data_IF_643575319531
#
_entry.id   IF_643575319531
#
_cell.length_a   1.000
_cell.length_b   1.000
_cell.length_c   1.000
_cell.angle_alpha   90.00
_cell.angle_beta   90.00
_cell.angle_gamma   90.00
#
_symmetry.space_group_name_H-M   'P 1'
#
loop_
_entity.id
_entity.type
_entity.pdbx_description
1 polymer ?
#
# COMPACT_ATOMS: atom_id res chain seq x y z
N UNK A 1 -24.29 -9.84 -6.63
CA UNK A 1 -24.80 -8.45 -5.40
C UNK A 1 -24.89 -10.20 -4.75
N UNK A 2 -23.84 -10.70 -3.82
CA UNK A 2 -24.01 -12.00 -2.71
C UNK A 2 -24.68 -10.90 -1.64
N UNK A 3 -25.75 -11.22 -1.51
CA UNK A 3 -26.04 -11.11 -0.13
C UNK A 3 -25.41 -10.93 1.27
N UNK A 4 -25.19 -9.84 2.10
CA UNK A 4 -24.32 -10.23 2.87
C UNK A 4 -25.03 -10.62 4.02
N UNK A 5 -24.54 -11.84 4.18
CA UNK A 5 -25.23 -12.25 5.51
C UNK A 5 -25.38 -11.07 6.75
N UNK A 6 -26.39 -10.67 7.23
CA UNK A 6 -26.69 -9.77 8.60
C UNK A 6 -25.52 -9.91 9.70
N UNK A 7 -25.12 -11.14 9.80
CA UNK A 7 -24.58 -12.19 10.49
C UNK A 7 -23.27 -11.63 10.48
N UNK A 8 -22.25 -11.32 9.22
CA UNK A 8 -20.98 -11.39 8.94
C UNK A 8 -20.31 -10.36 9.68
N UNK A 9 -19.63 -10.11 9.86
CA UNK A 9 -18.55 -9.26 10.20
C UNK A 9 -17.36 -8.75 8.83
N UNK A 10 -17.44 -8.40 8.49
CA UNK A 10 -16.50 -8.40 6.63
C UNK A 10 -15.11 -7.74 7.33
N UNK A 11 -14.22 -8.51 6.56
CA UNK A 11 -12.50 -8.32 6.86
C UNK A 11 -12.38 -6.45 6.41
N UNK A 12 -12.99 -5.96 5.26
CA UNK A 12 -13.08 -4.59 4.69
C UNK A 12 -14.54 -4.24 4.13
N UNK A 13 -15.26 -3.01 4.28
CA UNK A 13 -16.37 -2.47 3.91
C UNK A 13 -15.86 -0.99 3.08
N UNK A 14 -15.62 -0.93 2.08
CA UNK A 14 -15.81 -0.04 0.99
C UNK A 14 -16.87 1.10 1.08
N UNK A 15 -17.12 2.65 1.33
CA UNK A 15 -17.74 3.22 1.44
C UNK A 15 -18.10 3.68 0.37
N UNK A 16 -19.32 3.66 0.02
CA UNK A 16 -20.12 4.86 -1.13
C UNK A 16 -20.86 5.20 -0.79
N UNK A 17 -21.45 6.74 -0.65
CA UNK A 17 -22.48 6.82 -0.22
C UNK A 17 -23.04 8.38 -1.66
N UNK A 18 -24.07 9.11 -1.20
CA UNK A 18 -24.86 10.03 -2.01
C UNK A 18 -23.91 11.07 -2.65
N UNK A 19 -23.22 11.20 -1.93
CA UNK A 19 -21.86 12.75 -2.22
C UNK A 19 -20.78 11.63 -2.97
N UNK A 20 -20.49 11.11 -2.98
CA UNK A 20 -19.83 10.24 -4.27
C UNK A 20 -21.11 10.35 -5.70
N UNK A 21 -22.04 9.83 -5.20
CA UNK A 21 -22.76 9.46 -6.94
C UNK A 21 -23.30 10.89 -7.25
N UNK A 22 -23.59 11.98 -6.31
CA UNK A 22 -23.71 13.05 -6.90
C UNK A 22 -22.19 13.90 -7.24
N UNK A 23 -21.20 13.95 -7.24
CA UNK A 23 -20.06 14.21 -7.71
C UNK A 23 -19.61 13.50 -9.07
N UNK A 24 -19.95 12.27 -9.15
CA UNK A 24 -19.86 11.41 -10.34
C UNK A 24 -21.00 12.09 -11.51
N UNK A 25 -21.90 12.04 -11.06
CA UNK A 25 -23.10 12.33 -11.96
C UNK A 25 -22.68 14.00 -12.18
N UNK A 26 -22.16 14.76 -11.60
CA UNK A 26 -21.66 16.34 -11.87
C UNK A 26 -21.18 15.97 -12.99
N UNK A 27 -19.76 15.42 -12.85
CA UNK A 27 -18.72 15.14 -13.91
C UNK A 27 -19.43 14.31 -15.14
N UNK A 28 -20.50 13.86 -15.24
CA UNK A 28 -20.96 13.24 -16.54
C UNK A 28 -21.97 14.63 -17.18
N UNK A 29 -22.42 15.45 -16.48
CA UNK A 29 -23.12 16.48 -16.98
C UNK A 29 -22.40 17.47 -17.36
N UNK A 30 -21.16 17.16 -17.11
CA UNK A 30 -19.81 18.62 -17.25
C UNK A 30 -19.62 18.31 -18.45
N UNK A 31 -19.33 16.50 -19.04
CA UNK A 31 -18.61 16.06 -20.36
C UNK A 31 -17.29 16.16 -20.23
N UNK A 32 -16.61 16.30 -19.58
CA UNK A 32 -15.39 16.68 -18.64
C UNK A 32 -14.82 15.63 -18.17
N UNK A 33 -14.96 14.09 -18.43
CA UNK A 33 -15.06 12.71 -17.78
C UNK A 33 -13.38 12.34 -17.68
N UNK A 34 -12.15 13.04 -18.71
CA UNK A 34 -10.81 12.31 -18.55
C UNK A 34 -10.02 13.64 -18.35
N UNK A 35 -8.98 13.60 -17.08
CA UNK A 35 -8.32 14.18 -16.70
C UNK A 35 -7.72 15.53 -16.64
N UNK A 36 -9.55 15.87 -16.04
CA UNK A 36 -10.30 17.73 -16.12
C UNK A 36 -10.02 18.43 -14.82
N UNK A 37 -10.58 19.44 -14.75
CA UNK A 37 -10.83 19.89 -13.30
C UNK A 37 -10.61 19.30 -11.87
N UNK A 38 -11.43 17.92 -11.95
CA UNK A 38 -11.51 16.96 -10.87
C UNK A 38 -10.07 16.21 -10.63
N UNK A 39 -9.16 15.90 -11.64
CA UNK A 39 -8.12 15.56 -11.34
C UNK A 39 -7.60 16.63 -10.66
N UNK A 40 -7.15 17.42 -11.52
CA UNK A 40 -6.08 19.23 -10.90
C UNK A 40 -6.43 19.04 -9.40
N UNK A 41 -7.71 19.42 -9.10
CA UNK A 41 -8.29 19.46 -7.89
C UNK A 41 -8.34 18.45 -6.84
N UNK A 42 -7.73 17.02 -6.74
CA UNK A 42 -7.65 15.94 -6.62
C UNK A 42 -6.43 16.18 -6.16
N UNK A 43 -5.12 16.42 -6.97
CA UNK A 43 -3.70 16.31 -6.92
C UNK A 43 -3.56 17.60 -6.05
N UNK A 44 -4.12 19.09 -6.02
CA UNK A 44 -3.86 20.00 -5.52
C UNK A 44 -4.27 19.73 -3.77
N UNK A 45 -5.21 19.01 -3.91
CA UNK A 45 -5.83 19.07 -2.37
C UNK A 45 -4.61 17.73 -1.84
N UNK A 46 -4.56 16.48 -2.17
CA UNK A 46 -3.73 15.54 -1.92
C UNK A 46 -2.65 16.18 -1.36
N UNK A 47 -2.00 16.79 -1.89
CA UNK A 47 -0.73 17.43 -1.66
C UNK A 47 0.05 17.91 -0.04
N UNK A 48 -1.58 18.20 0.43
CA UNK A 48 -1.45 18.17 1.98
C UNK A 48 -0.86 17.48 2.95
N UNK A 49 -1.64 15.95 2.24
CA UNK A 49 -1.34 15.16 2.89
C UNK A 49 0.08 14.72 3.16
N UNK A 50 0.84 15.32 1.96
CA UNK A 50 2.45 14.32 1.71
C UNK A 50 3.08 16.02 2.04
N UNK A 51 3.28 16.70 2.61
CA UNK A 51 4.31 17.98 3.34
C UNK A 51 4.01 19.00 2.08
N UNK A 52 3.03 19.08 0.92
CA UNK A 52 2.75 19.75 -0.16
C UNK A 52 3.69 19.57 -1.20
N UNK A 53 4.65 18.47 -1.41
CA UNK A 53 4.83 17.76 -1.97
C UNK A 53 4.15 17.75 -4.33
N UNK A 54 4.50 17.81 -5.01
CA UNK A 54 3.78 18.21 -6.35
C UNK A 54 3.12 16.09 -6.32
N UNK A 55 1.75 16.11 -6.79
CA UNK A 55 0.88 15.02 -7.01
C UNK A 55 0.82 15.12 -8.64
N UNK A 56 0.43 14.24 -8.74
CA UNK A 56 0.47 13.36 -10.28
C UNK A 56 -0.07 12.37 -10.24
N UNK A 57 -1.81 12.16 -10.39
CA UNK A 57 -2.73 11.17 -10.33
C UNK A 57 -2.60 10.35 -11.39
N UNK A 58 -2.76 9.01 -11.79
CA UNK A 58 -2.31 7.80 -12.43
C UNK A 58 -4.07 7.12 -12.23
N UNK A 59 -3.82 5.88 -13.36
CA UNK A 59 -4.94 5.20 -12.97
C UNK A 59 -5.24 3.86 -12.26
N UNK A 60 -3.64 3.45 -11.39
CA UNK A 60 -3.49 2.75 -10.32
C UNK A 60 -2.16 3.12 -9.69
N UNK A 61 -2.14 2.35 -8.32
CA UNK A 61 -1.12 2.50 -7.77
C UNK A 61 0.09 1.69 -8.56
N UNK A 62 -0.34 0.63 -8.51
CA UNK A 62 0.93 -0.29 -9.83
C UNK A 62 1.49 0.99 -10.74
N UNK A 63 0.83 1.84 -11.89
CA UNK A 63 1.04 2.74 -12.29
C UNK A 63 1.65 4.06 -11.96
N UNK A 64 1.48 4.30 -10.70
CA UNK A 64 2.09 4.92 -9.91
C UNK A 64 3.60 5.01 -9.81
N UNK A 65 3.75 3.34 -9.24
CA UNK A 65 5.40 3.05 -8.95
C UNK A 65 5.99 2.75 -10.23
N UNK A 66 5.55 2.25 -11.50
CA UNK A 66 5.93 1.99 -12.77
C UNK A 66 6.68 3.34 -13.26
N UNK A 67 5.59 4.13 -13.17
CA UNK A 67 5.58 5.20 -13.95
C UNK A 67 6.98 6.24 -13.02
N UNK A 68 6.36 6.35 -11.32
CA UNK A 68 8.28 7.03 -11.07
C UNK A 68 9.12 6.38 -10.92
N UNK A 69 9.56 4.75 -11.38
CA UNK A 69 11.04 4.74 -11.39
C UNK A 69 11.15 4.45 -13.00
N UNK A 70 10.23 4.79 -14.01
CA UNK A 70 10.48 5.15 -15.17
C UNK A 70 10.75 6.45 -15.20
N UNK A 71 10.51 7.49 -14.59
CA UNK A 71 10.77 8.50 -14.94
C UNK A 71 12.49 9.45 -14.00
N UNK A 72 12.91 8.30 -12.84
CA UNK A 72 13.83 8.15 -12.38
C UNK A 72 14.68 7.33 -13.58
N UNK A 73 14.66 7.01 -14.22
CA UNK A 73 15.35 6.64 -15.45
C UNK A 73 16.14 4.99 -14.94
N UNK A 74 15.08 4.34 -14.39
CA UNK A 74 15.98 2.68 -13.37
C UNK A 74 14.69 2.18 -14.66
N UNK A 75 15.85 1.17 -15.30
CA UNK A 75 15.29 0.18 -16.26
C UNK A 75 16.53 -1.15 -16.50
N UNK A 76 16.56 -1.42 -17.77
CA UNK A 76 17.58 -1.99 -18.19
C UNK A 76 18.73 -2.17 -17.71
N UNK A 77 19.32 -3.55 -17.07
CA UNK A 77 20.73 -3.23 -16.29
C UNK A 77 20.90 -3.00 -14.82
N UNK A 78 19.43 -1.98 -14.39
CA UNK A 78 19.64 -1.95 -13.07
C UNK A 78 18.62 -2.85 -12.17
N UNK A 79 19.16 -2.06 -11.01
CA UNK A 79 18.47 -3.49 -9.59
C UNK A 79 18.11 -2.63 -8.66
N UNK A 80 16.90 -2.63 -8.26
CA UNK A 80 16.01 -2.18 -7.11
C UNK A 80 15.54 -3.24 -6.12
N UNK A 81 16.03 -2.87 -4.54
CA UNK A 81 15.67 -3.79 -3.68
C UNK A 81 14.08 -3.30 -3.23
N UNK A 82 13.12 -4.70 -3.13
CA UNK A 82 11.93 -4.69 -2.57
C UNK A 82 11.74 -5.86 -1.57
N UNK A 83 11.03 -5.47 -0.54
CA UNK A 83 10.43 -6.69 0.17
C UNK A 83 9.76 -7.48 -0.60
N UNK A 84 10.18 -8.91 -0.34
CA UNK A 84 9.30 -10.09 -0.92
C UNK A 84 7.63 -10.11 0.15
N UNK A 85 7.72 -9.71 1.15
CA UNK A 85 6.51 -9.70 1.82
C UNK A 85 5.64 -7.95 1.56
N UNK A 86 5.00 -8.53 0.27
CA UNK A 86 4.14 -7.51 0.22
C UNK A 86 3.39 -7.79 -1.45
N UNK A 87 2.52 -6.82 -1.74
CA UNK A 87 1.61 -7.07 -2.87
C UNK A 87 2.50 -7.11 -3.68
N UNK A 88 2.33 -7.83 -5.03
CA UNK A 88 3.44 -8.46 -6.42
C UNK A 88 3.29 -7.36 -7.10
N UNK A 89 2.21 -5.70 -6.94
CA UNK A 89 2.57 -4.99 -8.02
C UNK A 89 3.99 -4.38 -7.62
N UNK A 90 4.47 -4.11 -6.16
CA UNK A 90 5.60 -3.35 -6.08
C UNK A 90 7.09 -3.87 -6.70
N UNK A 91 7.16 -5.44 -7.02
CA UNK A 91 8.25 -6.03 -7.55
C UNK A 91 7.75 -5.91 -9.54
N UNK A 92 6.83 -6.35 -9.55
CA UNK A 92 5.54 -6.22 -10.90
C UNK A 92 6.30 -4.72 -11.72
N UNK A 93 6.11 -3.69 -10.93
CA UNK A 93 6.50 -2.62 -10.91
C UNK A 93 7.60 -2.11 -11.80
N UNK A 94 8.67 -2.58 -10.86
CA UNK A 94 10.18 -2.69 -11.05
C UNK A 94 10.56 -3.87 -12.19
N UNK A 95 10.03 -5.06 -12.57
CA UNK A 95 10.10 -5.53 -13.57
C UNK A 95 9.51 -5.31 -15.10
N UNK A 96 8.56 -4.24 -14.87
CA UNK A 96 7.90 -3.70 -16.62
C UNK A 96 8.88 -2.57 -16.40
N UNK A 97 9.65 -1.75 -15.96
CA UNK A 97 10.50 -0.81 -16.58
C UNK A 97 11.95 -1.68 -17.06
N UNK A 98 12.02 -3.24 -17.17
CA UNK A 98 12.94 -3.84 -17.45
C UNK A 98 14.35 -3.89 -16.66
N UNK A 99 14.07 -3.59 -15.35
CA UNK A 99 15.06 -3.37 -14.23
C UNK A 99 14.74 -4.81 -13.47
N UNK A 100 15.64 -5.69 -12.90
CA UNK A 100 16.10 -6.58 -11.77
C UNK A 100 15.54 -5.81 -10.47
N UNK A 101 14.89 -7.43 -9.92
CA UNK A 101 14.14 -7.26 -8.85
C UNK A 101 15.11 -7.94 -7.62
N UNK A 102 15.63 -7.34 -6.45
CA UNK A 102 16.60 -7.93 -5.55
C UNK A 102 15.70 -7.54 -4.14
N UNK A 103 15.45 -9.37 -4.08
CA UNK A 103 14.48 -9.52 -2.26
C UNK A 103 15.21 -8.85 -1.46
N UNK A 104 15.09 -8.51 -0.38
CA UNK A 104 15.90 -8.15 1.03
C UNK A 104 14.87 -9.17 1.97
N UNK A 105 15.17 -9.36 3.29
CA UNK A 105 14.23 -9.75 3.91
C UNK A 105 13.88 -8.78 4.88
N UNK A 106 12.28 -8.96 5.87
CA UNK A 106 11.51 -7.79 6.52
C UNK A 106 12.30 -8.01 7.75
N UNK A 107 11.69 -6.52 8.69
CA UNK A 107 11.84 -6.65 10.50
C UNK A 107 10.62 -7.55 10.94
N UNK A 108 10.63 -8.35 11.59
CA UNK A 108 9.64 -9.31 12.40
C UNK A 108 8.40 -8.23 12.62
N UNK A 109 8.50 -7.37 13.23
CA UNK A 109 7.29 -6.77 13.69
C UNK A 109 6.57 -5.64 13.08
N UNK A 110 7.19 -5.18 12.30
CA UNK A 110 6.70 -3.64 11.50
C UNK A 110 6.53 -4.13 9.74
N UNK A 111 7.28 -5.63 9.40
CA UNK A 111 7.01 -6.46 8.02
C UNK A 111 7.33 -5.35 7.30
N UNK A 112 8.02 -3.97 7.48
CA UNK A 112 8.73 -2.94 6.74
C UNK A 112 10.38 -3.86 5.83
N UNK A 113 11.03 -3.58 5.15
CA UNK A 113 12.41 -3.37 4.96
C UNK A 113 13.18 -3.79 5.99
N UNK A 114 13.67 -4.64 6.04
CA UNK A 114 15.06 -4.64 7.32
C UNK A 114 16.41 -3.97 7.00
N UNK A 115 16.49 -2.48 7.50
CA UNK A 115 18.12 -2.22 7.06
C UNK A 115 18.83 -3.06 6.98
N UNK A 116 19.19 -3.70 7.54
CA UNK A 116 20.50 -4.52 7.59
C UNK A 116 20.31 -5.36 6.46
N UNK A 117 18.96 -6.07 6.25
CA UNK A 117 19.09 -7.13 5.05
C UNK A 117 19.15 -5.78 3.72
N UNK A 118 19.02 -4.94 3.36
CA UNK A 118 19.04 -4.02 2.76
C UNK A 118 20.09 -3.67 2.15
N UNK A 119 20.96 -3.28 3.42
CA UNK A 119 22.46 -3.11 3.64
C UNK A 119 23.26 -4.18 2.81
N UNK A 120 22.90 -5.53 2.86
CA UNK A 120 23.63 -6.33 2.13
C UNK A 120 23.00 -6.91 0.83
N UNK A 121 22.10 -6.56 0.57
CA UNK A 121 21.49 -6.43 -0.69
C UNK A 121 22.20 -5.71 -1.26
N UNK A 122 22.97 -4.53 -1.46
CA UNK A 122 23.39 -3.49 -2.24
C UNK A 122 24.34 -4.24 -2.79
N UNK A 123 24.25 -4.28 -4.59
CA UNK A 123 25.33 -4.36 -5.68
C UNK A 123 25.52 -2.87 -6.21
N UNK A 124 26.55 -3.42 -7.26
CA UNK A 124 27.10 -1.75 -8.12
C UNK A 124 25.85 -1.69 -8.81
N UNK A 125 24.82 -2.44 -9.24
CA UNK A 125 23.91 -2.17 -10.35
C UNK A 125 22.71 -1.73 -9.44
N UNK A 126 22.48 -1.52 -8.00
CA UNK A 126 21.23 -1.22 -7.06
C UNK A 126 21.39 0.35 -7.71
N UNK A 127 20.11 0.47 -8.27
CA UNK A 127 19.55 2.12 -8.25
C UNK A 127 18.65 2.52 -7.43
N UNK A 128 17.79 1.55 -6.74
CA UNK A 128 16.80 2.44 -5.90
C UNK A 128 16.68 1.37 -4.98
N UNK A 129 15.84 1.76 -3.92
CA UNK A 129 15.73 1.12 -2.34
C UNK A 129 13.66 1.43 -2.85
N UNK A 130 13.24 0.15 -2.72
CA UNK A 130 11.78 0.61 -2.66
C UNK A 130 10.76 -0.23 -0.83
N UNK A 131 10.46 0.53 -0.08
CA UNK A 131 10.07 0.30 1.19
C UNK A 131 8.51 0.40 0.82
N UNK A 132 7.88 -0.64 1.47
CA UNK A 132 6.27 -0.54 1.26
C UNK A 132 6.36 -0.55 2.96
N UNK A 133 5.45 0.48 2.78
CA UNK A 133 4.66 1.16 4.09
C UNK A 133 3.21 -0.28 4.22
N UNK A 134 3.47 -1.33 4.87
CA UNK A 134 2.43 -2.36 4.58
C UNK A 134 1.45 -2.08 5.74
N UNK A 135 0.36 -2.56 5.45
CA UNK A 135 -0.49 -2.55 6.41
C UNK A 135 -1.13 -0.81 6.73
N UNK A 136 -0.38 -0.07 6.53
CA UNK A 136 -0.40 1.02 6.97
C UNK A 136 0.45 1.57 8.15
N UNK A 137 1.42 0.65 8.39
CA UNK A 137 2.45 1.21 9.47
C UNK A 137 3.38 2.10 8.35
N UNK A 138 4.28 3.00 8.44
CA UNK A 138 5.47 3.32 8.21
C UNK A 138 6.29 2.37 8.07
N UNK A 139 7.20 2.23 6.85
CA UNK A 139 8.42 1.28 7.42
C UNK A 139 9.84 2.34 7.55
N UNK A 140 10.82 1.95 8.16
CA UNK A 140 11.77 2.32 9.20
C UNK A 140 12.95 3.01 8.01
N UNK A 141 12.22 4.40 7.85
CA UNK A 141 12.03 5.54 6.94
C UNK A 141 13.85 6.53 7.85
N UNK A 142 13.75 6.27 8.93
CA UNK A 142 14.88 6.70 9.49
C UNK A 142 16.03 6.01 9.16
N UNK A 143 15.86 5.01 8.94
CA UNK A 143 17.02 4.12 8.95
C UNK A 143 17.51 3.77 7.67
N UNK A 144 16.42 3.89 6.85
CA UNK A 144 16.82 3.20 5.38
C UNK A 144 17.25 4.44 4.56
N UNK A 145 16.24 5.95 4.90
CA UNK A 145 17.24 6.88 3.95
C UNK A 145 18.45 7.51 4.35
N UNK A 146 19.36 7.24 5.05
CA UNK A 146 20.68 7.25 5.84
C UNK A 146 21.69 6.22 4.71
N UNK A 147 20.85 5.35 4.43
CA UNK A 147 21.44 3.83 3.91
C UNK A 147 21.53 4.56 2.57
N UNK A 148 20.17 4.86 1.62
CA UNK A 148 20.00 5.10 0.46
C UNK A 148 21.02 6.59 0.24
N UNK A 149 21.17 7.42 1.09
CA UNK A 149 21.99 8.79 0.36
C UNK A 149 23.47 8.35 0.94
N UNK A 150 24.26 7.27 1.62
CA UNK A 150 25.17 6.73 1.97
C UNK A 150 25.74 6.54 0.49
N UNK A 151 24.85 5.70 -0.19
CA UNK A 151 24.92 4.87 -1.70
C UNK A 151 24.60 5.56 -2.52
N UNK A 152 24.21 6.83 -2.80
CA UNK A 152 23.67 7.27 -3.83
C UNK A 152 22.35 6.72 -4.33
N UNK A 153 21.60 5.64 -3.85
CA UNK A 153 20.43 5.28 -4.29
C UNK A 153 18.90 5.92 -3.99
N UNK A 154 17.83 6.32 -5.10
CA UNK A 154 16.84 6.70 -5.20
C UNK A 154 16.09 5.69 -3.58
N UNK A 155 15.12 6.31 -3.17
CA UNK A 155 14.11 5.88 -2.27
C UNK A 155 12.58 6.28 -3.09
N UNK A 156 11.70 4.71 -3.46
CA UNK A 156 11.17 4.67 -3.76
C UNK A 156 9.85 4.36 -3.00
N UNK A 157 9.08 5.46 -2.41
CA UNK A 157 7.90 4.47 -1.43
C UNK A 157 6.82 3.87 -2.14
N UNK A 158 6.77 2.84 -1.68
CA UNK A 158 4.99 2.26 -1.82
C UNK A 158 4.29 2.42 -0.47
N UNK A 159 3.58 3.44 -0.66
CA UNK A 159 2.31 3.91 0.49
C UNK A 159 1.02 3.65 -0.04
N UNK A 160 0.97 2.52 -1.14
CA UNK A 160 -0.44 2.13 -1.86
C UNK A 160 -1.72 1.53 -0.13
N UNK A 161 -0.92 1.57 1.19
CA UNK A 161 -1.56 1.34 2.14
C UNK A 161 -1.43 1.89 3.57
N UNK A 162 -0.66 2.97 2.98
CA UNK A 162 -0.28 4.26 3.79
C UNK A 162 -0.98 5.75 4.37
N UNK A 163 -1.94 5.62 3.76
CA UNK A 163 -2.81 7.35 3.66
C UNK A 163 -2.75 7.80 5.00
N UNK A 164 -2.30 8.81 4.96
CA UNK A 164 -1.62 9.26 6.49
C UNK A 164 -0.75 9.03 7.65
N UNK A 165 -0.63 7.68 7.07
CA UNK A 165 0.74 7.70 7.65
C UNK A 165 1.61 8.31 8.13
N UNK A 166 2.77 8.57 9.15
CA UNK A 166 3.89 9.18 9.17
C UNK A 166 4.85 8.07 10.32
N UNK A 167 6.15 9.01 10.08
CA UNK A 167 7.25 8.01 10.58
C UNK A 167 7.80 9.61 11.68
N UNK A 168 7.81 9.54 13.08
CA UNK A 168 8.52 11.20 13.56
C UNK A 168 7.67 12.42 13.24
N UNK A 169 6.29 12.49 12.84
CA UNK A 169 5.60 13.43 12.37
C UNK A 169 5.63 13.44 10.92
N UNK A 170 6.59 13.07 10.16
CA UNK A 170 6.86 13.10 8.67
C UNK A 170 6.28 12.19 7.91
N UNK A 171 4.96 12.58 6.83
CA UNK A 171 3.96 11.69 6.19
C UNK A 171 5.03 10.88 5.41
N UNK A 172 4.38 9.52 5.19
CA UNK A 172 4.66 8.25 4.21
C UNK A 172 4.32 9.30 2.84
N UNK A 173 5.64 9.16 1.62
CA UNK A 173 5.40 9.73 0.20
C UNK A 173 6.14 10.38 0.54
N UNK A 174 6.99 11.48 1.08
CA UNK A 174 7.60 12.49 1.15
C UNK A 174 8.75 12.18 1.82
N UNK A 175 9.18 10.87 1.88
CA UNK A 175 10.76 10.43 2.92
C UNK A 175 11.85 10.71 1.23
N UNK A 176 11.49 9.84 0.14
CA UNK A 176 12.26 9.73 -0.83
C UNK A 176 12.28 10.83 -1.91
N UNK A 177 12.87 10.20 -3.13
CA UNK A 177 12.89 10.99 -4.56
C UNK A 177 11.09 11.09 -4.83
N UNK A 178 10.13 10.13 -4.63
CA UNK A 178 9.11 10.11 -4.73
C UNK A 178 8.14 9.18 -4.38
N UNK A 179 6.94 9.08 -4.08
CA UNK A 179 5.89 8.19 -3.12
C UNK A 179 4.92 7.95 -4.34
N UNK A 180 4.56 6.33 -3.74
CA UNK A 180 2.95 6.07 -4.99
C UNK A 180 2.30 5.38 -3.63
N UNK A 181 0.74 6.29 -4.09
CA UNK A 181 -0.30 5.53 -3.29
C UNK A 181 -1.22 4.99 -4.13
N UNK A 182 -2.45 4.12 -3.89
CA UNK A 182 -3.36 3.42 -4.79
C UNK A 182 -4.84 3.87 -4.20
N UNK A 183 -5.70 4.22 -4.65
CA UNK A 183 -7.28 4.34 -4.61
C UNK A 183 -7.93 2.67 -4.48
N UNK A 184 -8.25 1.81 -4.91
CA UNK A 184 -8.77 0.47 -4.97
C UNK A 184 -9.55 0.52 -4.47
N UNK A 185 -10.60 -0.11 -4.16
CA UNK A 185 -11.37 -0.06 -3.17
C UNK A 185 -11.44 -0.42 -1.80
N UNK A 186 -10.49 -1.44 -1.30
CA UNK A 186 -9.98 -1.64 -0.55
C UNK A 186 -8.95 -0.66 0.84
N UNK A 187 -8.83 0.75 0.09
CA UNK A 187 -7.65 1.12 0.69
C UNK A 187 -8.70 2.44 1.76
N UNK A 188 -7.74 2.98 2.62
CA UNK A 188 -8.27 3.58 3.79
C UNK A 188 -8.92 5.14 2.91
N UNK A 189 -8.84 5.01 1.50
CA UNK A 189 -9.44 5.92 1.05
C UNK A 189 -9.90 5.36 -0.39
N UNK A 190 -10.73 5.65 -1.69
CA UNK A 190 -10.78 4.86 -3.21
C UNK A 190 -11.06 5.74 -3.85
N UNK A 191 -10.87 6.20 -4.89
CA UNK A 191 -11.28 6.38 -6.42
C UNK A 191 -11.86 5.75 -7.25
N UNK A 192 -12.34 4.13 -6.70
CA UNK A 192 -12.95 3.09 -7.54
C UNK A 192 -11.45 2.05 -8.01
N UNK A 193 -10.97 3.01 -9.02
CA UNK A 193 -9.68 2.58 -9.59
C UNK A 193 -8.91 4.13 -9.49
N UNK A 194 -7.52 4.23 -9.15
CA UNK A 194 -6.52 5.24 -9.40
C UNK A 194 -5.27 4.84 -8.62
N UNK A 195 -4.23 5.96 -8.83
CA UNK A 195 -2.88 6.05 -7.74
C UNK A 195 -2.47 7.44 -8.07
N UNK A 196 -1.36 7.83 -6.97
CA UNK A 196 -0.94 8.95 -7.55
C UNK A 196 0.48 8.80 -6.68
N UNK A 197 1.43 9.32 -7.67
CA UNK A 197 3.01 9.79 -7.56
C UNK A 197 3.09 11.12 -6.92
N UNK A 198 4.09 10.71 -5.85
CA UNK A 198 4.49 12.32 -5.05
C UNK A 198 5.97 12.61 -5.19
N UNK A 199 6.11 13.74 -5.27
CA UNK A 199 7.65 14.04 -5.69
C UNK A 199 7.98 15.63 -4.96
N UNK A 200 9.15 15.99 -4.64
CA UNK A 200 9.66 17.10 -4.31
C UNK A 200 10.39 17.72 -5.73
N UNK A 201 10.89 17.20 -6.45
CA UNK A 201 11.37 17.68 -8.04
C UNK A 201 10.24 17.80 -9.07
N UNK A 202 9.98 18.90 -9.37
CA UNK A 202 9.40 19.11 -10.79
C UNK A 202 9.40 18.36 -11.70
N UNK A 203 10.83 18.71 -12.46
CA UNK A 203 11.28 17.89 -13.69
C UNK A 203 11.10 16.16 -13.62
N UNK A 204 10.95 15.62 -12.56
CA UNK A 204 10.45 14.53 -12.04
C UNK A 204 9.17 14.53 -12.09
N UNK A 205 8.20 15.38 -11.67
CA UNK A 205 6.86 15.06 -11.94
C UNK A 205 6.18 16.06 -13.46
N UNK A 206 7.51 16.66 -14.08
CA UNK A 206 6.84 16.87 -15.39
C UNK A 206 7.16 15.45 -16.32
N UNK A 207 7.94 15.17 -16.31
CA UNK A 207 8.28 13.22 -16.62
C UNK A 207 6.86 12.58 -16.31
N UNK A 208 6.77 12.21 -15.00
CA UNK A 208 5.55 11.52 -14.46
C UNK A 208 4.41 12.00 -15.36
N UNK A 209 4.15 13.30 -15.91
CA UNK A 209 3.10 13.90 -16.20
C UNK A 209 3.13 13.37 -18.19
N UNK A 210 4.38 13.75 -18.49
CA UNK A 210 4.38 13.25 -19.74
C UNK A 210 4.45 11.72 -20.18
N UNK A 211 4.68 10.66 -19.37
CA UNK A 211 4.99 9.44 -19.49
C UNK A 211 3.39 9.32 -19.46
N UNK A 212 2.39 9.25 -18.27
CA UNK A 212 0.86 8.92 -17.93
C UNK A 212 0.02 9.37 -19.36
N UNK A 213 0.72 10.62 -20.11
CA UNK A 213 -0.34 11.02 -21.18
C UNK A 213 0.57 10.81 -22.57
N UNK A 214 0.59 9.72 -23.03
CA UNK A 214 1.68 9.61 -24.34
C UNK A 214 2.62 10.16 -24.50
N UNK A 215 3.32 10.58 -23.90
CA UNK A 215 4.30 11.29 -23.75
C UNK A 215 4.87 12.95 -24.39
N UNK A 216 3.13 13.20 -23.95
CA UNK A 216 2.99 14.70 -24.56
C UNK A 216 2.43 16.05 -23.09
N UNK A 217 2.98 16.79 -23.64
CA UNK A 217 2.32 17.80 -22.87
C UNK A 217 1.31 18.25 -23.51
N UNK A 218 1.62 19.36 -24.80
CA UNK A 218 0.37 19.44 -25.54
C UNK A 218 -0.14 18.57 -26.90
N UNK A 219 -1.35 18.58 -26.72
CA UNK A 219 -2.03 17.74 -28.05
C UNK A 219 -1.26 17.51 -29.79
N UNK A 220 -0.41 16.05 -29.81
CA UNK A 220 -0.11 15.81 -31.05
C UNK A 220 1.84 16.25 -30.76
N UNK A 221 2.18 17.25 -29.76
CA UNK A 221 3.60 17.11 -29.48
C UNK A 221 4.31 15.91 -28.91
N UNK A 222 4.28 14.75 -28.91
CA UNK A 222 5.07 13.91 -28.33
C UNK A 222 6.44 14.28 -27.96
N UNK A 223 7.16 14.02 -26.54
CA UNK A 223 8.56 14.35 -26.31
C UNK A 223 9.08 13.21 -26.53
N UNK A 224 8.30 12.12 -25.39
CA UNK A 224 9.15 11.17 -25.04
C UNK A 224 8.15 10.19 -25.36
N UNK A 225 8.56 8.43 -25.14
CA UNK A 225 7.27 7.50 -25.47
C UNK A 225 7.02 7.13 -24.36
N UNK A 226 5.65 7.59 -24.11
CA UNK A 226 4.65 7.54 -23.25
C UNK A 226 3.08 6.31 -22.83
N UNK A 227 2.54 5.78 -22.10
CA UNK A 227 1.46 5.20 -22.68
C UNK A 227 -0.08 6.34 -21.93
N UNK A 228 -0.76 5.59 -21.88
CA UNK A 228 -2.37 5.85 -21.27
C UNK A 228 -2.48 5.53 -20.21
N UNK A 229 -2.00 6.36 -18.98
CA UNK A 229 -2.17 5.74 -17.26
C UNK A 229 -2.78 6.95 -16.77
N UNK A 230 -3.78 7.80 -17.53
CA UNK A 230 -4.53 8.92 -16.80
C UNK A 230 -5.83 7.87 -15.79
N UNK A 231 -5.56 9.24 -14.93
CA UNK A 231 -6.98 9.30 -13.98
C UNK A 231 -7.98 9.93 -14.82
N UNK A 232 -9.14 9.51 -14.77
CA UNK A 232 -10.47 9.74 -15.21
C UNK A 232 -11.05 10.66 -14.30
N UNK A 233 -11.66 12.12 -14.69
CA UNK A 233 -12.20 13.39 -13.95
C UNK A 233 -13.57 12.13 -12.94
N UNK A 234 -14.25 11.39 -13.50
CA UNK A 234 -15.06 9.92 -12.61
C UNK A 234 -14.36 9.61 -11.20
N UNK A 235 -13.27 9.10 -11.48
CA UNK A 235 -12.60 8.79 -10.41
C UNK A 235 -12.32 9.38 -9.32
N UNK A 236 -11.59 10.88 -9.93
CA UNK A 236 -10.78 12.05 -9.12
C UNK A 236 -12.23 12.66 -8.14
N UNK A 237 -13.32 12.84 -8.99
CA UNK A 237 -14.32 13.45 -8.53
C UNK A 237 -14.61 12.30 -6.91
N UNK A 238 -14.87 11.22 -7.24
CA UNK A 238 -15.08 10.06 -5.74
C UNK A 238 -13.51 10.07 -5.00
N UNK A 239 -12.53 10.39 -5.36
CA UNK A 239 -11.53 10.55 -4.46
C UNK A 239 -11.61 11.76 -4.08
N UNK A 240 -11.73 12.89 -4.46
CA UNK A 240 -12.19 14.21 -3.35
C UNK A 240 -12.81 14.32 -2.13
N UNK A 241 -14.20 13.40 -2.60
CA UNK A 241 -15.26 13.15 -1.31
C UNK A 241 -14.29 12.50 -0.45
N UNK A 242 -13.93 11.40 -0.77
CA UNK A 242 -13.48 10.28 0.37
C UNK A 242 -12.14 11.08 1.09
N UNK A 243 -11.50 12.04 0.57
CA UNK A 243 -10.50 12.89 0.83
C UNK A 243 -10.59 13.45 2.12
N UNK A 244 -11.96 14.32 2.06
CA UNK A 244 -12.79 15.33 2.87
C UNK A 244 -13.18 14.15 4.25
N UNK A 245 -13.37 13.38 4.01
CA UNK A 245 -14.05 11.75 5.13
C UNK A 245 -12.28 11.17 5.38
N UNK A 246 -11.42 11.19 5.10
CA UNK A 246 -10.29 10.31 5.48
C UNK A 246 -9.52 10.47 6.80
N UNK A 247 -9.65 11.42 7.11
CA UNK A 247 -9.08 11.92 8.68
C UNK A 247 -9.90 11.06 9.70
N UNK A 248 -10.96 11.37 9.69
CA UNK A 248 -11.94 10.96 10.64
C UNK A 248 -12.07 9.52 10.30
N UNK A 249 -12.03 8.66 9.25
CA UNK A 249 -11.91 7.46 8.86
C UNK A 249 -10.86 6.23 9.62
N UNK A 250 -9.95 7.26 9.21
CA UNK A 250 -7.76 6.92 10.03
C UNK A 250 -8.25 7.34 11.55
N UNK A 251 -8.81 7.72 12.53
CA UNK A 251 -9.18 8.18 13.73
C UNK A 251 -10.15 6.65 13.79
N UNK A 252 -10.47 7.02 13.53
CA UNK A 252 -11.98 5.80 13.89
C UNK A 252 -10.54 4.21 13.32
N UNK A 253 -10.67 3.79 12.54
CA UNK A 253 -9.26 2.74 12.53
C UNK A 253 -8.32 2.66 14.05
N UNK A 254 -8.07 3.79 13.78
CA UNK A 254 -7.25 3.75 14.97
C UNK A 254 -7.86 3.40 16.33
N UNK A 255 -8.70 4.22 16.45
CA UNK A 255 -9.59 3.51 18.04
C UNK A 255 -10.14 2.33 18.10
N UNK A 256 -10.78 1.86 16.60
CA UNK A 256 -10.57 0.39 16.91
C UNK A 256 -9.88 -0.27 16.92
N UNK A 257 -8.90 -0.17 16.44
CA UNK A 257 -7.45 -1.29 16.68
C UNK A 257 -7.09 -1.08 18.23
N UNK A 258 -6.95 0.24 18.59
CA UNK A 258 -6.60 0.19 20.47
C UNK A 258 -7.99 -0.53 20.64
N UNK A 259 -8.90 -0.63 20.61
CA UNK A 259 -9.86 -1.34 21.40
C UNK A 259 -9.50 -2.84 21.25
N UNK A 260 -9.08 -3.47 20.15
CA UNK A 260 -8.20 -4.43 19.84
C UNK A 260 -7.63 -4.97 20.57
N UNK A 261 -6.48 -4.00 20.72
CA UNK A 261 -5.21 -4.28 21.29
C UNK A 261 -5.46 -4.50 22.79
N UNK A 262 -6.46 -3.55 23.74
CA UNK A 262 -6.93 -3.74 24.79
C UNK A 262 -7.46 -5.22 25.48
N UNK A 263 -8.21 -5.50 24.37
CA UNK A 263 -8.42 -6.81 24.94
C UNK A 263 -9.02 -8.09 24.26
N UNK A 264 -8.07 -8.23 23.34
CA UNK A 264 -7.50 -9.50 22.76
C UNK A 264 -6.14 -10.29 23.48
N UNK A 265 -7.18 -11.15 24.23
CA UNK A 265 -5.96 -11.56 25.49
C UNK A 265 -5.44 -13.40 24.91
N UNK A 266 -6.08 -13.75 24.14
CA UNK A 266 -5.42 -14.97 23.64
C UNK A 266 -3.99 -15.57 23.27
N UNK A 267 -3.74 -16.20 24.32
CA UNK A 267 -1.92 -16.02 24.33
C UNK A 267 -1.56 -16.47 22.86
N UNK A 268 -2.15 -17.33 22.00
CA UNK A 268 -1.89 -17.75 20.64
C UNK A 268 -1.84 -16.65 19.78
N UNK A 269 -2.28 -15.62 20.15
CA UNK A 269 -2.10 -14.22 19.62
C UNK A 269 -1.33 -12.86 19.71
N UNK A 270 -0.90 -12.81 18.52
CA UNK A 270 0.33 -11.57 18.88
C UNK A 270 -0.76 -10.48 18.18
N UNK A 271 -0.97 -9.04 18.85
CA UNK A 271 -1.50 -7.93 17.88
C UNK A 271 0.06 -7.52 17.30
N UNK A 272 -0.84 -6.29 16.45
CA UNK A 272 0.56 -5.44 15.70
C UNK A 272 1.08 -4.67 16.28
N UNK A 273 2.48 -4.70 16.68
CA UNK A 273 3.15 -3.80 17.28
C UNK A 273 3.28 -2.59 16.24
N UNK A 274 3.29 -1.38 17.05
CA UNK A 274 3.79 0.25 16.86
C UNK A 274 4.97 0.36 16.81
N UNK A 275 5.76 0.73 15.70
CA UNK A 275 7.06 1.47 16.65
C UNK A 275 7.08 2.91 16.77
N UNK A 276 8.32 3.37 17.98
CA UNK A 276 8.23 4.45 17.96
C UNK A 276 8.41 5.65 16.97
N UNK A 277 7.12 6.65 17.25
CA UNK A 277 7.53 7.28 16.67
C UNK A 277 6.60 7.62 14.97
N UNK A 278 6.16 5.93 15.36
CA UNK A 278 5.18 6.03 13.89
C UNK A 278 3.76 5.86 13.93
N UNK A 279 2.97 6.67 13.31
CA UNK A 279 1.50 7.12 12.86
C UNK A 279 0.74 5.73 12.15
N UNK A 280 0.52 4.56 12.90
CA UNK A 280 0.31 3.75 11.75
C UNK A 280 -1.61 3.80 11.93
N UNK A 281 -2.23 3.80 10.67
CA UNK A 281 -3.21 3.72 9.94
C UNK A 281 -3.84 3.03 9.57
N UNK A 282 -3.62 1.74 9.93
CA UNK A 282 -4.76 0.10 10.24
C UNK A 282 -5.55 0.17 8.28
N UNK A 283 -4.98 0.24 7.41
CA UNK A 283 -4.96 -0.36 6.40
C UNK A 283 -5.89 -2.21 6.78
N UNK A 284 -4.81 -2.65 7.54
CA UNK A 284 -5.26 -3.99 8.00
C UNK A 284 -4.74 -3.99 9.51
N UNK A 285 -5.64 -4.13 10.36
CA UNK A 285 -5.27 -4.93 11.53
C UNK A 285 -4.81 -6.52 11.64
N UNK A 286 -3.56 -6.40 11.33
CA UNK A 286 -2.87 -7.91 11.22
C UNK A 286 -2.04 -8.24 12.22
N UNK A 287 -2.83 -9.23 12.65
CA UNK A 287 -2.18 -10.45 13.89
C UNK A 287 -1.45 -11.52 13.43
N UNK A 288 -0.09 -12.09 14.39
CA UNK A 288 0.36 -13.20 14.32
C UNK A 288 -0.64 -14.82 14.90
N UNK A 289 -0.64 -15.14 14.50
CA UNK A 289 -1.24 -16.41 14.89
C UNK A 289 -0.18 -17.58 15.12
N UNK A 290 0.44 -18.32 16.34
CA UNK A 290 0.94 -19.25 16.76
C UNK A 290 0.24 -20.62 16.69
N UNK A 291 1.42 -21.28 15.76
CA UNK A 291 -0.01 -22.59 15.90
C UNK A 291 -0.36 -23.07 14.42
N UNK A 292 -1.75 -23.73 14.29
CA UNK A 292 -2.01 -23.69 13.04
C UNK A 292 -2.81 -22.52 12.32
N UNK A 293 -2.06 -21.73 11.48
CA UNK A 293 -2.90 -20.53 11.01
C UNK A 293 -4.15 -20.60 10.56
N UNK A 294 -3.93 -21.72 9.31
CA UNK A 294 -5.30 -21.82 8.71
C UNK A 294 -6.35 -22.50 9.61
N UNK A 295 -6.44 -23.26 10.43
CA UNK A 295 -7.45 -23.78 11.69
C UNK A 295 -7.90 -22.45 12.30
N UNK A 296 -7.23 -21.42 13.03
CA UNK A 296 -7.77 -20.17 13.71
C UNK A 296 -8.75 -19.61 12.56
N UNK A 297 -8.10 -19.31 11.52
CA UNK A 297 -9.20 -18.54 10.06
C UNK A 297 -10.12 -19.32 10.15
N UNK A 298 -10.14 -20.86 10.07
CA UNK A 298 -11.47 -21.27 9.81
C UNK A 298 -12.52 -21.34 11.02
N UNK A 299 -12.07 -21.23 12.17
CA UNK A 299 -13.06 -21.13 13.47
C UNK A 299 -13.57 -19.62 13.36
N UNK A 300 -12.49 -18.25 13.04
CA UNK A 300 -12.78 -17.36 13.08
C UNK A 300 -14.22 -16.91 11.95
N UNK A 301 -13.75 -17.33 10.68
CA UNK A 301 -14.75 -17.73 9.78
C UNK A 301 -16.29 -18.64 10.13
N UNK A 302 -15.98 -19.78 11.06
CA UNK A 302 -17.49 -20.27 11.65
C UNK A 302 -18.09 -19.46 12.83
N UNK A 303 -17.22 -18.32 13.33
CA UNK A 303 -17.87 -17.52 14.54
C UNK A 303 -18.35 -16.36 13.56
N UNK A 304 -18.26 -15.99 12.00
CA UNK A 304 -18.79 -15.37 11.46
C UNK A 304 -18.05 -13.63 11.75
N UNK A 305 -16.70 -14.31 11.91
CA UNK A 305 -15.52 -12.88 11.48
C UNK A 305 -15.04 -13.00 10.61
N UNK A 306 -15.31 -12.05 9.12
CA UNK A 306 -14.19 -12.35 8.21
C UNK A 306 -12.87 -11.86 8.40
N UNK A 307 -11.84 -12.75 7.69
CA UNK A 307 -10.25 -12.68 8.02
C UNK A 307 -9.75 -13.24 5.84
N UNK A 308 -8.41 -12.44 6.61
CA UNK A 308 -7.77 -12.41 5.27
C UNK A 308 -6.49 -13.02 5.59
N UNK A 309 -5.22 -13.54 4.89
CA UNK A 309 -4.02 -13.79 4.53
C UNK A 309 -3.51 -12.60 3.54
N UNK A 310 -3.06 -11.74 4.25
CA UNK A 310 -2.08 -10.53 3.23
C UNK A 310 -0.78 -10.52 3.41
N UNK A 311 0.48 -11.38 2.55
CA UNK A 311 0.26 -12.34 1.60
C UNK A 311 0.48 -13.62 1.80
N UNK A 312 -0.70 -14.84 1.44
CA UNK A 312 0.24 -15.57 1.95
C UNK A 312 1.01 -16.59 1.07
N UNK A 313 1.65 -15.55 0.01
CA UNK A 313 2.80 -16.55 -0.59
C UNK A 313 3.81 -14.79 -0.84
N UNK A 314 4.72 -15.36 -0.54
CA UNK A 314 5.73 -14.20 -0.76
C UNK A 314 6.08 -14.18 -2.63
N UNK A 315 6.49 -13.19 -2.50
CA UNK A 315 6.64 -12.26 -4.10
C UNK A 315 7.79 -13.46 -4.66
N UNK A 316 9.10 -13.59 -4.08
CA UNK A 316 10.05 -14.52 -4.58
C UNK A 316 9.96 -15.77 -5.25
N UNK A 317 8.23 -16.34 -4.37
CA UNK A 317 8.03 -17.64 -4.23
C UNK A 317 6.58 -17.68 -5.68
N UNK A 318 5.93 -16.75 -5.81
CA UNK A 318 4.96 -16.08 -7.23
C UNK A 318 6.07 -17.00 -8.29
N UNK A 319 5.13 -17.98 -9.15
CA UNK A 319 5.73 -18.08 -10.49
C UNK A 319 6.48 -17.46 -11.47
N UNK A 320 6.29 -15.81 -11.49
CA UNK A 320 7.11 -15.02 -12.76
C UNK A 320 8.40 -14.90 -12.00
N UNK A 321 8.51 -14.83 -10.93
CA UNK A 321 9.95 -14.70 -10.21
C UNK A 321 10.23 -15.81 -9.31
N UNK A 322 9.63 -17.24 -9.61
CA UNK A 322 10.68 -18.25 -9.25
C UNK A 322 11.14 -19.21 -10.11
N UNK A 323 10.55 -18.93 -11.33
CA UNK A 323 10.83 -19.96 -12.54
C UNK A 323 12.24 -19.35 -12.75
N UNK A 324 12.32 -18.09 -12.98
CA UNK A 324 13.47 -17.86 -13.71
C UNK A 324 14.69 -17.72 -12.10
N UNK A 325 14.37 -17.56 -11.48
CA UNK A 325 15.30 -17.44 -10.13
C UNK A 325 16.17 -19.17 -9.95
N UNK A 326 15.23 -20.20 -10.52
CA UNK A 326 15.24 -21.37 -10.64
C UNK A 326 16.26 -21.67 -12.09
N UNK A 327 16.41 -21.27 -12.85
CA UNK A 327 17.26 -21.50 -14.36
C UNK A 327 18.63 -21.10 -14.02
N UNK A 328 18.48 -19.67 -13.04
CA UNK A 328 19.85 -19.06 -12.62
C UNK A 328 20.62 -19.61 -11.56
N UNK A 329 19.91 -20.51 -10.97
CA UNK A 329 20.10 -21.23 -9.19
C UNK A 329 19.92 -19.88 -8.38
N UNK A 330 19.48 -18.43 -8.53
CA UNK A 330 19.50 -18.12 -7.46
C UNK A 330 18.61 -18.26 -6.21
N UNK A 331 18.96 -18.29 -4.82
CA UNK A 331 18.06 -18.84 -4.00
C UNK A 331 18.06 -17.50 -3.14
N UNK A 332 16.83 -16.91 -2.33
CA UNK A 332 16.50 -16.09 -1.41
C UNK A 332 16.39 -16.91 0.01
N UNK A 333 17.11 -16.24 0.80
CA UNK A 333 17.14 -16.86 2.19
C UNK A 333 16.37 -15.31 3.17
N UNK A 334 15.22 -15.58 3.24
CA UNK A 334 14.32 -14.78 3.77
C UNK A 334 13.29 -15.16 4.84
N UNK A 335 14.09 -15.62 6.25
CA UNK A 335 13.18 -16.50 6.72
C UNK A 335 12.14 -15.44 7.68
N UNK A 336 12.34 -14.46 7.92
CA UNK A 336 11.30 -13.44 8.28
C UNK A 336 10.08 -13.24 7.42
N UNK A 337 9.92 -13.10 6.51
CA UNK A 337 9.15 -12.99 5.25
C UNK A 337 8.52 -14.08 5.27
N UNK A 338 9.11 -15.25 5.46
CA UNK A 338 8.30 -16.79 5.15
C UNK A 338 8.10 -17.37 6.38
N UNK A 339 8.20 -17.21 7.48
CA UNK A 339 7.44 -16.98 8.88
C UNK A 339 6.11 -15.41 8.63
N UNK A 340 6.74 -14.30 8.58
CA UNK A 340 4.98 -13.65 8.21
C UNK A 340 3.99 -14.40 7.83
N UNK A 341 4.32 -14.90 6.26
CA UNK A 341 3.39 -15.33 5.44
C UNK A 341 2.95 -16.45 5.65
N UNK A 342 3.24 -17.52 6.96
CA UNK A 342 3.04 -18.78 7.17
C UNK A 342 1.53 -18.26 8.76
N UNK A 343 2.51 -16.79 9.47
CA UNK A 343 1.70 -16.80 11.00
C UNK A 343 0.55 -15.93 10.69
N UNK A 344 0.68 -14.46 9.87
CA UNK A 344 -0.39 -13.39 9.42
C UNK A 344 -1.52 -13.57 9.41
N UNK A 345 -2.76 -12.91 10.37
CA UNK A 345 -3.93 -12.76 9.87
C UNK A 345 -4.56 -11.43 9.80
N UNK A 346 -5.45 -11.32 8.99
CA UNK A 346 -5.84 -9.60 8.93
C UNK A 346 -7.29 -9.62 9.34
N UNK A 347 -7.45 -8.88 10.83
CA UNK A 347 -8.96 -8.93 11.02
C UNK A 347 -9.78 -7.45 10.77
N UNK A 348 -11.06 -7.75 10.63
CA UNK A 348 -11.67 -6.60 10.37
C UNK A 348 -11.45 -5.34 11.07
N UNK A 349 -11.06 -3.71 10.55
CA UNK A 349 -10.91 -2.56 11.63
C UNK A 349 -11.47 -1.69 10.86
N UNK A 350 -12.03 -1.49 9.47
CA UNK A 350 -12.82 -0.46 9.35
C UNK A 350 -13.77 0.77 9.98
N UNK A 351 -13.74 1.37 9.43
CA UNK A 351 -14.57 2.47 10.10
C UNK A 351 -15.92 2.50 10.24
N UNK A 352 -16.64 1.43 9.41
CA UNK A 352 -18.18 1.23 9.81
C UNK A 352 -18.47 0.40 10.90
N UNK A 353 -17.08 -0.27 11.56
CA UNK A 353 -17.56 -1.19 12.69
C UNK A 353 -18.14 -0.93 13.56
N UNK A 354 -19.36 -1.35 13.99
CA UNK A 354 -19.97 -0.80 15.43
C UNK A 354 -19.03 -1.48 16.62
N UNK A 355 -19.86 -1.05 18.35
CA UNK A 355 -19.05 -1.49 19.25
C UNK A 355 -19.38 -3.05 19.25
N UNK A 356 -20.67 -3.28 19.24
CA UNK A 356 -20.86 -4.90 18.93
C UNK A 356 -20.23 -5.31 17.83
N UNK A 357 -19.83 -5.14 16.83
CA UNK A 357 -18.92 -6.08 15.22
C UNK A 357 -17.43 -6.09 16.66
N UNK A 358 -16.72 -5.12 17.22
CA UNK A 358 -15.92 -4.87 18.31
C UNK A 358 -15.70 -6.22 19.04
N UNK A 359 -17.09 -6.12 19.85
CA UNK A 359 -16.83 -7.18 20.77
C UNK A 359 -17.11 -8.86 20.22
N UNK A 360 -17.83 -9.00 19.00
CA UNK A 360 -17.97 -10.18 18.61
C UNK A 360 -16.22 -10.91 18.09
N UNK A 361 -15.24 -9.78 17.63
CA UNK A 361 -13.86 -10.00 16.96
C UNK A 361 -13.42 -10.15 18.22
N UNK A 362 -13.61 -9.42 19.33
CA UNK A 362 -12.78 -9.61 20.63
C UNK A 362 -12.89 -11.89 20.68
N UNK A 363 -14.26 -11.29 20.88
CA UNK A 363 -14.66 -12.86 21.94
C UNK A 363 -14.33 -13.96 20.95
N UNK A 364 -14.34 -13.75 19.08
CA UNK A 364 -13.85 -14.81 18.61
C UNK A 364 -12.35 -15.39 18.50
N UNK A 365 -11.71 -13.94 18.48
CA UNK A 365 -10.26 -14.38 18.36
C UNK A 365 -9.85 -14.74 19.82
N UNK A 366 -10.40 -14.42 21.14
CA UNK A 366 -9.76 -15.07 22.27
C UNK A 366 -10.17 -16.30 22.29
N UNK A 367 -11.26 -17.03 22.03
CA UNK A 367 -11.60 -18.28 21.96
C UNK A 367 -10.53 -19.08 20.99
N UNK A 368 -10.06 -18.45 20.30
CA UNK A 368 -8.35 -19.21 20.05
C UNK A 368 -8.05 -19.85 20.55
N UNK A 369 -7.75 -19.68 21.65
CA UNK A 369 -6.52 -19.46 22.91
C UNK A 369 -6.94 -20.97 24.05
N UNK A 370 -7.71 -21.13 23.80
CA UNK A 370 -9.37 -22.31 24.23
C UNK A 370 -9.11 -23.76 23.21
N UNK A 371 -7.93 -24.62 24.45
CA UNK A 371 -8.40 -25.84 23.70
C UNK A 371 -9.48 -26.56 23.19
N UNK A 372 -9.34 -27.21 21.68
CA UNK A 372 -11.11 -27.99 21.96
C UNK A 372 -11.14 -29.36 22.81
#
# INVERSE_FOLDING_TARGET
MTSINEQQVPVASPVIGEAEIDAVVQVLRSGNVVQGPEVAAFEERFAALVDGRICVAVNSGTSALHLLLLALGIGRGDEVVVPSFSFAASANAVRLTGADVVFADIEPDGFGLDPAAVEAAITPRTAAIMPVHLYGHPAAMDRLTPIAERRGLAVVEDACQAHTAALHGKPVGAFGAGGAFSFYPTKNMHAIEGGMVTTADPELARTVRLLRNQGMEQRYANEIVGANMRMTDVSAAVGRVQLGRLAAWTERRRANAAYLDDHITAPAVTVPPVAEGARHVYHQYTVRIRGDRDAAMARLTGAGIGNAVYYPTPIHRLKPYWEPDQKTGRAWDLPETDKAADEVVSLPVHPSLTEGDLERVVTAVNALGENP
#
